data_IF_917417943065
#
_entry.id   IF_917417943065
#
_cell.length_a   1.000
_cell.length_b   1.000
_cell.length_c   1.000
_cell.angle_alpha   90.00
_cell.angle_beta   90.00
_cell.angle_gamma   90.00
#
_symmetry.space_group_name_H-M   'P 1'
#
loop_
_entity.id
_entity.type
_entity.pdbx_description
1 polymer ?
#
# COMPACT_ATOMS: atom_id res chain seq x y z
N UNK A 1 0.47 9.82 -17.28
CA UNK A 1 0.81 9.61 -15.95
C UNK A 1 0.58 10.03 -14.29
N UNK A 2 -1.02 10.92 -14.51
CA UNK A 2 -1.57 11.61 -13.46
C UNK A 2 -2.59 11.20 -12.67
N UNK A 3 -3.20 9.75 -13.01
CA UNK A 3 -4.68 9.56 -12.86
C UNK A 3 -4.61 8.42 -11.78
N UNK A 4 -3.09 7.62 -12.29
CA UNK A 4 -2.82 6.55 -11.13
C UNK A 4 -2.96 6.52 -9.78
N UNK A 5 -2.58 7.69 -9.05
CA UNK A 5 -2.73 7.99 -7.90
C UNK A 5 -4.35 7.81 -6.96
N UNK A 6 -5.49 8.38 -7.83
CA UNK A 6 -6.98 8.07 -7.59
C UNK A 6 -6.93 6.77 -7.69
N UNK A 7 -6.88 6.08 -8.58
CA UNK A 7 -6.82 4.22 -8.53
C UNK A 7 -5.67 3.60 -7.76
N UNK A 8 -5.32 4.21 -6.96
CA UNK A 8 -3.87 3.36 -6.45
C UNK A 8 -4.56 3.25 -4.66
N UNK A 9 -5.36 4.25 -4.34
CA UNK A 9 -5.55 3.99 -3.38
C UNK A 9 -7.06 3.35 -3.40
N UNK A 10 -7.25 2.28 -2.18
CA UNK A 10 -8.80 2.15 -2.20
C UNK A 10 -9.61 2.78 -1.46
N UNK A 11 -10.76 2.83 -2.41
CA UNK A 11 -12.24 3.84 -1.98
C UNK A 11 -12.08 3.91 -0.04
N UNK A 12 -12.07 2.93 0.70
CA UNK A 12 -11.97 3.13 2.02
C UNK A 12 -10.82 3.88 2.49
N UNK A 13 -10.32 4.06 2.11
CA UNK A 13 -8.87 5.29 2.38
C UNK A 13 -8.90 6.84 2.23
N UNK A 14 -9.93 6.83 0.85
CA UNK A 14 -10.29 8.30 0.62
C UNK A 14 -11.69 8.38 1.48
N UNK A 15 -12.57 7.60 2.04
CA UNK A 15 -13.60 7.98 2.80
C UNK A 15 -13.56 7.87 4.42
N UNK A 16 -12.24 7.82 4.63
CA UNK A 16 -11.54 7.66 6.07
C UNK A 16 -10.94 8.91 6.22
N UNK A 17 -9.96 9.44 5.01
CA UNK A 17 -9.62 11.11 4.56
C UNK A 17 -10.86 11.80 5.29
N UNK A 18 -11.71 12.15 4.09
CA UNK A 18 -13.20 12.70 4.52
C UNK A 18 -13.33 12.88 5.58
N UNK A 19 -13.65 11.84 6.22
CA UNK A 19 -14.34 11.49 7.53
C UNK A 19 -13.26 12.24 8.28
N UNK A 20 -12.08 11.89 8.38
CA UNK A 20 -10.99 12.73 9.40
C UNK A 20 -10.70 14.02 9.05
N UNK A 21 -11.34 14.74 7.94
CA UNK A 21 -11.01 16.33 7.86
C UNK A 21 -12.20 16.65 8.60
N UNK A 22 -13.16 16.25 8.52
CA UNK A 22 -14.34 16.67 8.89
C UNK A 22 -14.21 16.30 10.51
N UNK A 23 -14.22 15.72 11.24
CA UNK A 23 -13.42 15.78 12.46
C UNK A 23 -12.80 16.55 12.99
N UNK A 24 -11.19 17.28 12.66
CA UNK A 24 -10.29 18.14 12.28
C UNK A 24 -11.13 19.70 12.18
N UNK A 25 -11.91 19.96 11.28
CA UNK A 25 -12.68 20.90 11.26
C UNK A 25 -13.82 21.47 12.43
N UNK A 26 -13.97 19.97 13.00
CA UNK A 26 -15.15 20.33 14.02
C UNK A 26 -14.27 20.66 15.41
N UNK A 27 -13.48 19.65 15.26
CA UNK A 27 -12.11 19.65 16.79
C UNK A 27 -11.35 20.98 16.86
N UNK A 28 -10.95 21.87 15.46
CA UNK A 28 -9.92 23.24 15.82
C UNK A 28 -11.03 24.35 14.84
N UNK A 29 -11.95 24.81 15.34
CA UNK A 29 -12.62 26.24 15.15
C UNK A 29 -11.94 27.05 14.54
N UNK A 30 -12.02 27.57 13.29
CA UNK A 30 -10.72 28.60 12.10
C UNK A 30 -9.72 28.38 12.87
N UNK A 31 -8.31 26.73 13.17
CA UNK A 31 -7.34 26.48 13.15
C UNK A 31 -7.18 25.44 12.68
N UNK A 32 -7.62 25.62 11.26
CA UNK A 32 -7.33 24.32 10.49
C UNK A 32 -6.59 25.04 9.16
N UNK A 33 -5.61 24.39 8.85
CA UNK A 33 -4.53 24.12 7.57
C UNK A 33 -5.37 23.66 6.25
N UNK A 34 -5.51 23.81 5.05
CA UNK A 34 -5.78 22.81 3.92
C UNK A 34 -4.44 22.38 3.46
N UNK A 35 -4.70 20.73 3.09
CA UNK A 35 -3.59 20.34 2.65
C UNK A 35 -3.58 20.31 0.92
N UNK A 36 -3.01 19.82 0.21
CA UNK A 36 -2.85 20.36 -1.83
C UNK A 36 -4.03 18.97 -1.81
N UNK A 37 -4.70 18.22 -1.05
CA UNK A 37 -5.79 17.50 -1.44
C UNK A 37 -7.10 18.27 -0.78
N UNK A 38 -6.98 19.13 -0.39
CA UNK A 38 -8.43 19.73 0.18
C UNK A 38 -8.58 19.16 1.45
N UNK A 39 -8.07 18.22 2.13
CA UNK A 39 -8.38 18.14 3.55
C UNK A 39 -7.73 19.00 4.50
N UNK A 40 -8.80 19.20 5.76
CA UNK A 40 -8.29 20.29 6.97
C UNK A 40 -7.42 19.72 7.53
N UNK A 41 -6.25 20.25 8.15
CA UNK A 41 -5.64 19.83 9.26
C UNK A 41 -5.67 20.59 10.12
N UNK A 42 -5.61 20.56 11.36
CA UNK A 42 -5.34 21.11 12.74
C UNK A 42 -4.20 21.96 13.00
N UNK A 43 -4.16 22.75 13.23
CA UNK A 43 -2.39 23.94 14.10
C UNK A 43 -2.34 23.15 15.12
N UNK A 44 -1.03 22.45 15.46
CA UNK A 44 -0.83 22.43 17.00
C UNK A 44 -1.41 23.20 18.12
N UNK A 45 -1.93 23.02 19.04
CA UNK A 45 -2.07 23.82 20.12
C UNK A 45 -2.88 24.04 20.42
N UNK A 46 -4.13 24.18 19.15
CA UNK A 46 -5.27 24.50 19.55
C UNK A 46 -6.53 23.79 19.33
N UNK A 47 -6.04 22.24 19.25
CA UNK A 47 -7.23 21.29 19.80
C UNK A 47 -7.54 21.29 20.91
N UNK A 48 -9.00 21.40 20.75
CA UNK A 48 -10.14 21.64 21.81
C UNK A 48 -11.07 20.32 22.33
N UNK A 49 -10.72 19.19 22.97
CA UNK A 49 -11.24 17.68 23.14
C UNK A 49 -12.57 17.74 23.61
N UNK A 50 -13.43 19.11 24.47
CA UNK A 50 -14.49 19.25 24.95
C UNK A 50 -15.38 19.24 23.93
N UNK A 51 -15.26 19.39 22.23
CA UNK A 51 -15.85 19.78 21.50
C UNK A 51 -16.19 17.93 21.03
N UNK A 52 -15.72 16.90 21.17
CA UNK A 52 -15.99 16.04 21.05
C UNK A 52 -17.72 15.70 21.42
N UNK A 53 -17.95 16.18 22.55
CA UNK A 53 -19.25 16.02 23.16
C UNK A 53 -20.44 16.76 21.84
N UNK A 54 -20.29 17.66 21.31
CA UNK A 54 -21.09 18.38 19.86
C UNK A 54 -20.51 17.83 18.60
N UNK A 55 -19.82 16.79 18.51
CA UNK A 55 -19.65 16.24 17.28
C UNK A 55 -20.52 15.00 17.01
N UNK A 56 -21.08 15.06 15.88
CA UNK A 56 -22.42 13.96 15.40
C UNK A 56 -21.63 12.69 15.86
N UNK A 57 -22.37 12.22 16.37
CA UNK A 57 -22.27 10.53 16.59
C UNK A 57 -22.45 9.55 15.74
N UNK A 58 -22.57 9.63 14.66
CA UNK A 58 -22.14 8.67 13.60
C UNK A 58 -20.69 8.63 12.91
N UNK A 59 -20.59 10.66 12.87
CA UNK A 59 -19.06 10.47 12.77
C UNK A 59 -17.98 10.33 13.75
N UNK A 60 -18.59 10.59 14.77
CA UNK A 60 -18.18 9.61 16.11
C UNK A 60 -17.35 8.66 16.00
N UNK A 61 -18.58 7.60 15.69
CA UNK A 61 -18.39 6.14 15.72
C UNK A 61 -17.48 5.82 14.70
N UNK A 62 -17.52 5.89 13.38
CA UNK A 62 -16.52 5.46 12.22
C UNK A 62 -15.46 6.26 12.40
N UNK A 63 -15.29 7.50 13.51
CA UNK A 63 -13.36 8.12 13.30
C UNK A 63 -12.92 6.90 14.37
N UNK A 64 -13.96 6.71 15.22
CA UNK A 64 -13.17 5.68 16.68
C UNK A 64 -13.19 4.02 15.98
N UNK A 65 -13.30 3.93 14.82
CA UNK A 65 -13.13 2.63 14.22
C UNK A 65 -12.27 2.61 13.23
N UNK A 66 -11.88 3.55 12.92
CA UNK A 66 -10.05 3.61 12.40
C UNK A 66 -9.38 3.24 12.93
N UNK A 67 -8.55 2.04 12.54
CA UNK A 67 -7.90 1.29 13.19
C UNK A 67 -6.52 1.91 13.39
N UNK A 68 -6.10 2.71 13.02
CA UNK A 68 -4.96 3.74 13.13
C UNK A 68 -5.09 4.65 14.36
N UNK A 69 -6.29 4.31 15.05
CA UNK A 69 -6.68 5.16 16.52
C UNK A 69 -5.93 4.53 17.46
N UNK A 70 -5.77 3.15 17.31
CA UNK A 70 -4.79 2.21 18.23
C UNK A 70 -3.87 1.68 17.79
N UNK A 71 -2.62 2.47 18.66
CA UNK A 71 -0.60 2.74 17.77
C UNK A 71 -0.45 1.05 17.96
N UNK A 72 -0.81 0.17 19.39
CA UNK A 72 -0.45 -1.02 19.35
C UNK A 72 -1.26 -2.04 18.51
N UNK A 73 -2.57 -1.68 17.89
CA UNK A 73 -2.99 -3.07 17.07
C UNK A 73 -2.05 -2.56 15.78
N UNK A 74 -2.06 -1.20 14.86
CA UNK A 74 -1.33 -0.98 13.78
C UNK A 74 0.38 -1.60 13.57
N UNK A 75 0.91 -1.59 14.94
CA UNK A 75 2.25 -2.13 14.98
C UNK A 75 2.40 -3.91 14.75
N UNK A 76 1.02 -4.38 15.09
CA UNK A 76 1.04 -6.10 14.39
C UNK A 76 0.73 -6.17 13.27
N UNK A 77 -0.04 -5.12 12.92
CA UNK A 77 -0.40 -5.35 11.31
C UNK A 77 0.53 -4.98 10.50
N UNK A 78 1.49 -3.94 10.61
CA UNK A 78 2.49 -3.53 9.97
C UNK A 78 3.54 -4.79 9.91
N UNK A 79 3.79 -5.44 11.52
CA UNK A 79 4.79 -6.62 11.81
C UNK A 79 4.07 -7.80 10.64
N UNK A 80 3.21 -8.28 11.03
CA UNK A 80 3.02 -8.96 9.73
C UNK A 80 2.55 -8.79 7.79
N UNK A 81 2.50 -7.61 7.63
CA UNK A 81 2.43 -7.25 6.34
C UNK A 81 4.39 -6.86 6.03
N UNK A 82 5.01 -6.93 6.71
CA UNK A 82 6.52 -6.98 7.06
C UNK A 82 7.14 -8.10 6.66
N UNK A 83 6.88 -9.39 7.43
CA UNK A 83 6.79 -10.58 7.40
C UNK A 83 6.32 -11.40 6.23
N UNK A 84 5.58 -10.59 5.42
CA UNK A 84 5.08 -10.98 4.04
C UNK A 84 5.51 -10.68 3.14
N UNK A 85 6.09 -9.42 3.25
CA UNK A 85 6.89 -8.60 1.80
C UNK A 85 7.90 -9.29 2.13
N UNK A 86 8.82 -9.77 3.21
CA UNK A 86 9.96 -10.73 3.27
C UNK A 86 9.87 -11.83 2.97
N UNK A 87 9.11 -12.40 3.04
CA UNK A 87 8.59 -14.04 2.45
C UNK A 87 8.53 -13.64 0.53
N UNK A 88 7.94 -12.52 0.44
CA UNK A 88 7.98 -12.94 -1.75
C UNK A 88 9.74 -12.35 -1.59
N UNK A 89 10.26 -11.26 -1.22
CA UNK A 89 11.56 -10.68 -1.63
C UNK A 89 12.39 -12.24 -1.49
N UNK A 90 11.77 -12.89 -0.80
CA UNK A 90 13.06 -14.30 -0.49
C UNK A 90 13.14 -15.43 -1.68
N UNK A 91 11.69 -15.46 -1.86
CA UNK A 91 10.98 -16.55 -3.32
C UNK A 91 11.49 -15.49 -4.18
N UNK A 92 12.12 -14.21 -4.53
CA UNK A 92 12.04 -13.66 -6.02
C UNK A 92 13.72 -13.65 -6.03
N UNK A 93 14.39 -13.72 -4.53
CA UNK A 93 15.75 -13.95 -4.51
C UNK A 93 16.23 -14.99 -5.45
N UNK A 94 15.83 -16.00 -4.24
CA UNK A 94 16.03 -17.18 -4.69
C UNK A 94 15.56 -17.71 -6.18
N UNK A 95 14.22 -17.20 -6.90
CA UNK A 95 14.15 -17.08 -8.42
C UNK A 95 15.49 -17.02 -9.05
N UNK A 96 15.71 -15.25 -8.68
CA UNK A 96 16.47 -14.74 -9.18
C UNK A 96 17.81 -15.47 -9.77
N UNK A 97 18.67 -16.09 -8.59
CA UNK A 97 19.98 -16.80 -8.39
C UNK A 97 19.66 -17.63 -9.37
N UNK A 98 18.56 -18.77 -8.84
CA UNK A 98 18.03 -20.27 -9.99
C UNK A 98 18.44 -19.35 -11.38
N UNK A 99 17.68 -18.44 -12.05
CA UNK A 99 17.62 -17.75 -13.09
C UNK A 99 18.78 -17.35 -13.93
N UNK A 100 19.48 -16.58 -13.13
CA UNK A 100 20.26 -15.37 -13.47
C UNK A 100 21.89 -16.01 -13.41
N UNK A 101 21.99 -16.41 -12.03
CA UNK A 101 23.20 -17.06 -11.54
C UNK A 101 23.36 -18.51 -11.93
N UNK A 102 22.69 -19.35 -11.72
CA UNK A 102 22.94 -20.67 -11.66
C UNK A 102 22.30 -21.28 -13.35
N UNK A 103 22.19 -20.31 -14.17
CA UNK A 103 21.63 -20.93 -15.57
C UNK A 103 23.01 -20.22 -16.12
N UNK A 104 23.87 -21.38 -16.99
CA UNK A 104 25.01 -21.28 -17.97
C UNK A 104 24.22 -20.48 -18.60
N UNK A 105 24.93 -19.17 -18.88
CA UNK A 105 24.51 -18.73 -20.44
C UNK A 105 25.21 -18.90 -21.43
N UNK A 106 24.67 -18.97 -22.87
CA UNK A 106 25.40 -19.99 -23.77
C UNK A 106 25.28 -18.44 -24.99
N UNK A 107 26.77 -18.12 -25.76
CA UNK A 107 26.51 -16.67 -26.40
C UNK A 107 25.66 -17.06 -28.03
N UNK A 108 25.31 -18.16 -27.97
CA UNK A 108 23.86 -18.06 -29.40
C UNK A 108 22.93 -19.05 -28.71
N UNK A 109 21.76 -18.99 -29.10
CA UNK A 109 20.73 -19.34 -28.75
C UNK A 109 21.17 -20.61 -29.94
N UNK A 110 21.93 -20.69 -31.06
CA UNK A 110 21.99 -22.17 -31.65
C UNK A 110 22.42 -23.19 -31.40
N UNK A 111 22.83 -23.01 -30.31
CA UNK A 111 23.59 -24.21 -29.47
C UNK A 111 22.39 -24.90 -28.70
N UNK A 112 20.86 -24.47 -28.52
CA UNK A 112 20.17 -24.58 -27.40
C UNK A 112 19.38 -26.34 -27.84
N UNK A 113 19.84 -26.54 -29.29
CA UNK A 113 18.90 -27.86 -29.74
C UNK A 113 19.55 -28.83 -29.94
N UNK A 114 20.64 -29.45 -29.39
CA UNK A 114 22.00 -30.56 -29.40
C UNK A 114 21.21 -31.78 -28.66
N UNK A 115 20.39 -31.21 -27.90
CA UNK A 115 19.79 -32.79 -27.47
C UNK A 115 18.28 -33.17 -27.99
N UNK A 116 17.96 -33.07 -28.93
CA UNK A 116 16.46 -33.40 -29.89
C UNK A 116 17.44 -34.61 -30.30
N UNK A 117 17.00 -36.05 -29.82
CA UNK A 117 16.90 -36.75 -31.25
C UNK A 117 16.43 -36.59 -32.27
N UNK A 118 17.10 -36.80 -33.28
CA UNK A 118 17.02 -36.52 -35.09
C UNK A 118 16.28 -37.75 -35.30
N UNK A 119 14.92 -37.88 -34.95
CA UNK A 119 13.91 -38.49 -35.58
C UNK A 119 14.34 -38.45 -36.66
N UNK A 120 14.27 -38.69 -37.99
CA UNK A 120 14.12 -38.42 -39.12
C UNK A 120 12.98 -38.10 -39.99
N UNK A 121 13.29 -36.65 -39.95
CA UNK A 121 12.02 -35.94 -41.17
C UNK A 121 13.20 -35.84 -42.42
N UNK A 122 13.10 -36.86 -42.48
CA UNK A 122 14.00 -36.78 -44.35
C UNK A 122 13.18 -37.49 -44.98
N UNK A 123 12.25 -37.23 -45.83
CA UNK A 123 11.27 -37.62 -46.55
C UNK A 123 11.04 -36.42 -47.72
N UNK A 124 11.77 -37.56 -48.67
CA UNK A 124 11.20 -36.67 -50.20
C UNK A 124 12.44 -35.77 -50.95
#
# INVERSE_FOLDING_TARGET
LLMTKWYVTAKRVHDIRDLYSKFEDHMYPNHTTRTSHNNSRGVPGYFQPKLIETLDDDVKSDVCRISLAHPLFFIVVILVWTLTCAGEIKETIDMFISLVYATPTIDTMAHSTVGLPKHDLAST
#
